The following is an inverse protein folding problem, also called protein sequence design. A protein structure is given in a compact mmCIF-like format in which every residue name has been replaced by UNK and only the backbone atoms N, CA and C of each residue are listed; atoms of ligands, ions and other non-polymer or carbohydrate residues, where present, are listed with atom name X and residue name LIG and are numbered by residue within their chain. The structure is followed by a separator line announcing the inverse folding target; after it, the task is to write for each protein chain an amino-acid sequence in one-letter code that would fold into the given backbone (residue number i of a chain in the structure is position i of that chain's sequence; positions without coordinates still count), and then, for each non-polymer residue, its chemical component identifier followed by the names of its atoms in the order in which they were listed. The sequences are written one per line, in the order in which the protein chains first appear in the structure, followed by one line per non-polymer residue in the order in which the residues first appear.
data_IF_507428169752
#
_entry.id   IF_507428169752
#
_cell.length_a   1.000
_cell.length_b   1.000
_cell.length_c   1.000
_cell.angle_alpha   90.00
_cell.angle_beta   90.00
_cell.angle_gamma   90.00
#
_symmetry.space_group_name_H-M   'P 1'
#
loop_
_entity.id
_entity.type
_entity.pdbx_description
1 polymer ?
#
# COMPACT_ATOMS: atom_id res chain seq x y z
N UNK A 1 5.27 -3.20 1.80
CA UNK A 1 5.18 -4.17 0.34
C UNK A 1 5.59 -4.25 -0.64
N UNK A 2 5.76 -4.99 -1.46
CA UNK A 2 6.20 -4.88 -2.80
C UNK A 2 5.80 -4.74 -3.80
N UNK A 3 5.96 -4.02 -4.89
CA UNK A 3 5.19 -4.14 -5.95
C UNK A 3 5.99 -4.16 -7.49
N UNK A 4 5.25 -4.47 -8.76
CA UNK A 4 6.55 -4.65 -9.78
C UNK A 4 5.65 -3.45 -10.72
N UNK A 5 6.79 -2.78 -10.91
CA UNK A 5 6.77 -1.28 -12.06
C UNK A 5 7.04 -1.99 -13.33
N UNK A 6 5.41 -1.98 -13.68
CA UNK A 6 5.41 -2.83 -15.19
C UNK A 6 6.39 -2.64 -16.33
N UNK A 7 6.88 -1.21 -16.15
CA UNK A 7 7.52 -0.45 -17.46
C UNK A 7 8.74 -0.85 -17.76
N UNK A 8 9.57 -0.89 -16.33
CA UNK A 8 11.01 -1.79 -15.79
C UNK A 8 11.30 -2.82 -15.71
N UNK A 9 9.61 -3.71 -15.26
CA UNK A 9 9.82 -5.06 -15.86
C UNK A 9 10.19 -6.14 -16.97
N UNK A 10 11.16 -6.53 -16.69
CA UNK A 10 11.41 -7.23 -18.28
C UNK A 10 10.61 -8.59 -18.41
N UNK A 11 10.18 -9.05 -17.56
CA UNK A 11 9.60 -10.49 -17.55
C UNK A 11 10.99 -11.57 -17.22
N UNK A 12 12.35 -11.41 -16.80
CA UNK A 12 13.41 -12.00 -16.72
C UNK A 12 13.25 -13.32 -15.84
N UNK A 13 12.25 -13.44 -14.79
CA UNK A 13 12.21 -14.87 -14.04
C UNK A 13 12.83 -14.37 -13.04
N UNK A 14 14.09 -13.70 -12.72
CA UNK A 14 14.88 -13.92 -11.53
C UNK A 14 14.47 -13.90 -10.17
N UNK A 15 13.18 -12.85 -9.65
CA UNK A 15 12.99 -13.05 -8.57
C UNK A 15 11.80 -13.73 -8.57
N UNK A 16 11.77 -14.91 -9.25
CA UNK A 16 10.65 -16.32 -9.10
C UNK A 16 11.81 -17.48 -8.60
N UNK A 17 12.96 -17.11 -9.18
CA UNK A 17 13.87 -17.95 -8.76
C UNK A 17 14.60 -17.94 -7.51
N UNK A 18 14.24 -16.77 -6.97
CA UNK A 18 15.09 -16.46 -5.56
C UNK A 18 13.82 -16.74 -4.62
N UNK A 19 12.62 -16.37 -5.15
CA UNK A 19 11.38 -16.58 -3.91
C UNK A 19 11.68 -17.84 -3.10
N UNK A 20 11.86 -17.55 -1.67
CA UNK A 20 11.91 -18.94 -0.72
C UNK A 20 10.43 -19.44 -0.34
N UNK A 21 9.34 -18.70 -0.74
CA UNK A 21 8.09 -19.51 -1.07
C UNK A 21 6.51 -19.41 -1.73
N UNK A 22 7.58 -19.12 -3.02
CA UNK A 22 6.96 -19.38 -3.96
C UNK A 22 6.03 -18.19 -4.71
N UNK A 23 6.12 -17.34 -4.10
CA UNK A 23 4.87 -16.16 -3.78
C UNK A 23 5.01 -14.85 -5.43
N UNK A 24 5.79 -15.56 -6.31
CA UNK A 24 6.24 -15.14 -7.95
C UNK A 24 5.47 -16.16 -9.16
N UNK A 25 5.00 -15.46 -9.99
CA UNK A 25 4.60 -15.60 -11.13
C UNK A 25 4.91 -14.84 -12.15
N UNK A 26 5.12 -15.03 -13.69
CA UNK A 26 5.19 -14.26 -14.30
C UNK A 26 3.50 -14.50 -15.24
N UNK A 27 2.59 -13.25 -15.29
CA UNK A 27 1.48 -12.78 -15.78
C UNK A 27 1.77 -11.72 -17.04
N UNK A 28 1.56 -12.23 -18.59
CA UNK A 28 1.30 -11.03 -20.05
C UNK A 28 3.04 -10.68 -19.87
N UNK A 29 3.95 -11.54 -19.86
CA UNK A 29 5.20 -10.86 -19.83
C UNK A 29 6.07 -10.10 -18.70
N UNK A 30 5.37 -10.06 -17.20
CA UNK A 30 5.33 -9.27 -16.33
C UNK A 30 5.62 -10.11 -14.91
N UNK A 31 6.12 -9.74 -14.16
CA UNK A 31 6.27 -10.19 -12.80
C UNK A 31 5.17 -9.89 -11.95
N UNK A 32 4.53 -10.82 -11.94
CA UNK A 32 3.14 -11.12 -10.38
C UNK A 32 3.38 -11.75 -8.78
N UNK A 33 3.39 -10.19 -7.78
CA UNK A 33 3.58 -11.35 -6.50
C UNK A 33 1.86 -11.41 -6.31
N UNK A 34 1.84 -12.34 -5.15
CA UNK A 34 0.69 -13.14 -4.92
C UNK A 34 1.01 -12.75 -3.20
N UNK A 35 0.25 -11.63 -3.14
CA UNK A 35 0.66 -11.16 -1.71
C UNK A 35 0.34 -11.90 -0.84
N UNK A 36 -0.64 -12.68 -0.70
CA UNK A 36 -1.24 -13.46 0.53
C UNK A 36 -0.29 -14.48 0.90
N UNK A 37 0.87 -14.90 -0.17
CA UNK A 37 1.67 -16.14 0.00
C UNK A 37 3.41 -15.29 0.21
N UNK A 38 3.38 -13.84 0.14
CA UNK A 38 4.47 -13.16 0.21
C UNK A 38 4.86 -12.80 1.72
N UNK A 39 6.07 -13.60 2.38
CA UNK A 39 6.48 -13.21 3.62
C UNK A 39 7.29 -11.96 3.73
N UNK A 40 7.45 -11.08 2.51
CA UNK A 40 8.27 -9.71 2.63
C UNK A 40 9.57 -9.95 2.89
N UNK A 41 10.21 -11.06 2.88
CA UNK A 41 11.66 -11.14 3.02
C UNK A 41 12.58 -10.35 2.10
N UNK A 42 12.48 -9.54 1.07
CA UNK A 42 12.52 -8.52 0.56
C UNK A 42 14.02 -9.32 -1.02
N UNK A 43 14.36 -10.69 -0.61
CA UNK A 43 15.16 -11.15 -1.84
C UNK A 43 14.76 -10.28 -2.86
N UNK A 44 13.70 -10.37 -3.59
CA UNK A 44 12.79 -10.09 -5.65
C UNK A 44 13.41 -8.47 -5.29
N UNK A 45 13.37 -7.83 -4.26
CA UNK A 45 13.92 -6.61 -4.86
C UNK A 45 15.57 -6.48 -4.96
N UNK A 46 16.19 -7.33 -4.14
CA UNK A 46 17.39 -6.94 -4.13
C UNK A 46 17.94 -7.80 -5.65
N UNK A 47 17.48 -8.73 -6.15
CA UNK A 47 18.20 -9.57 -7.07
C UNK A 47 17.66 -8.85 -8.60
N UNK A 48 16.67 -8.01 -8.24
CA UNK A 48 16.02 -7.38 -9.55
C UNK A 48 17.11 -6.53 -10.47
N UNK A 49 17.26 -7.04 -11.89
CA UNK A 49 18.55 -5.75 -12.30
C UNK A 49 17.62 -4.63 -12.52
N UNK A 50 16.66 -4.62 -13.19
CA UNK A 50 15.81 -3.51 -13.61
C UNK A 50 15.19 -2.69 -12.42
N UNK A 51 15.58 -3.25 -11.47
CA UNK A 51 14.67 -2.56 -10.03
C UNK A 51 13.50 -2.52 -9.58
N UNK A 52 12.42 -3.40 -10.97
CA UNK A 52 11.42 -3.40 -11.42
C UNK A 52 10.55 -3.30 -10.17
N UNK A 53 11.25 -4.22 -8.95
CA UNK A 53 10.33 -4.54 -7.64
C UNK A 53 10.86 -3.43 -7.04
N UNK A 54 9.41 -2.90 -6.39
CA UNK A 54 9.82 -1.37 -6.03
C UNK A 54 9.55 -1.53 -4.21
N UNK A 55 9.36 -0.53 -3.67
CA UNK A 55 8.44 -0.54 -1.92
C UNK A 55 7.11 0.29 -2.18
N UNK A 56 6.17 -0.22 -1.41
CA UNK A 56 4.93 1.21 -1.72
C UNK A 56 5.33 2.07 -1.00
N UNK A 57 6.01 2.27 -0.07
CA UNK A 57 6.27 3.54 0.50
C UNK A 57 6.31 4.70 -0.67
N UNK A 58 7.02 4.29 -1.96
CA UNK A 58 6.96 5.39 -3.03
C UNK A 58 6.00 5.62 -3.88
N UNK A 59 5.01 4.89 -3.32
CA UNK A 59 3.46 4.77 -3.41
C UNK A 59 2.56 6.04 -2.43
N UNK A 60 3.58 6.65 -1.58
CA UNK A 60 2.87 7.22 -0.55
C UNK A 60 1.97 8.72 -1.25
N UNK A 61 3.12 9.05 -1.70
CA UNK A 61 2.56 10.64 -2.47
C UNK A 61 1.32 10.33 -3.36
N UNK A 62 1.30 9.06 -3.92
CA UNK A 62 0.23 9.06 -4.54
C UNK A 62 -1.31 8.81 -4.16
N UNK A 63 -1.31 8.17 -2.66
CA UNK A 63 -1.98 7.55 -1.83
C UNK A 63 -2.82 8.70 -1.46
N UNK A 64 -1.92 9.52 -0.60
CA UNK A 64 -2.21 10.71 -0.56
C UNK A 64 -3.37 11.34 -1.31
N UNK A 65 -2.41 11.78 -2.44
CA UNK A 65 -3.10 12.76 -3.53
C UNK A 65 -4.57 12.28 -3.72
N UNK A 66 -4.47 10.51 -3.95
CA UNK A 66 -6.19 9.89 -3.87
C UNK A 66 -6.80 10.10 -2.42
N UNK A 67 -6.39 10.05 -1.85
CA UNK A 67 -7.64 10.31 -0.51
C UNK A 67 -8.05 11.49 -0.46
N UNK A 68 -6.71 12.86 -0.58
CA UNK A 68 -7.64 14.07 -1.34
C UNK A 68 -8.61 13.94 -1.91
N UNK A 69 -8.30 13.29 -2.98
CA UNK A 69 -9.37 14.07 -4.17
C UNK A 69 -10.42 12.87 -4.51
N UNK A 70 -10.54 12.00 -3.63
CA UNK A 70 -11.65 11.08 -3.20
C UNK A 70 -12.70 11.58 -2.27
N UNK A 71 -11.75 12.75 -1.52
CA UNK A 71 -12.40 13.35 -0.09
C UNK A 71 -13.33 14.78 -0.71
N UNK A 72 -12.19 15.22 -1.45
CA UNK A 72 -13.16 16.32 -2.43
C UNK A 72 -14.35 16.25 -3.62
N UNK A 73 -14.34 15.32 -4.26
CA UNK A 73 -15.28 14.21 -4.98
C UNK A 73 -16.28 13.99 -3.73
N UNK A 74 -16.37 13.64 -2.12
CA UNK A 74 -17.17 13.21 -2.04
C UNK A 74 -18.00 14.08 -0.97
N UNK A 75 -17.18 15.20 -0.53
CA UNK A 75 -17.39 16.38 -0.19
C UNK A 75 -18.34 17.13 -1.26
N UNK A 76 -18.33 17.58 -2.20
CA UNK A 76 -18.98 17.57 -4.18
C UNK A 76 -20.28 17.56 -3.49
N UNK A 77 -20.54 15.86 -4.03
CA UNK A 77 -21.26 14.82 -4.18
C UNK A 77 -22.53 15.70 -2.91
N UNK A 78 -21.81 15.22 -2.04
CA UNK A 78 -22.69 15.71 -0.39
C UNK A 78 -23.26 17.43 -0.64
N UNK A 79 -22.40 18.47 -0.94
CA UNK A 79 -23.30 19.01 -1.75
C UNK A 79 -24.39 19.29 -2.46
N UNK A 80 -24.18 18.56 -3.44
CA UNK A 80 -24.97 18.40 -4.77
C UNK A 80 -26.36 17.96 -3.97
N UNK A 81 -26.04 17.04 -3.35
CA UNK A 81 -27.38 15.84 -2.72
C UNK A 81 -28.12 16.79 -1.80
N UNK A 82 -27.70 17.48 -0.89
CA UNK A 82 -28.23 18.37 0.24
C UNK A 82 -28.34 19.77 -0.10
N UNK A 83 -27.94 20.28 -0.96
CA UNK A 83 -27.68 22.03 -2.05
C UNK A 83 -27.34 22.46 -0.35
N UNK A 84 -26.12 22.51 0.11
CA UNK A 84 -25.59 22.79 1.19
C UNK A 84 -24.19 22.42 1.26
N UNK A 85 -23.30 23.69 1.32
CA UNK A 85 -21.75 23.29 1.64
C UNK A 85 -21.22 22.75 3.39
N UNK A 86 -22.42 23.27 4.28
CA UNK A 86 -22.55 22.12 5.34
C UNK A 86 -22.59 20.81 5.43
N UNK A 87 -22.88 20.28 4.75
CA UNK A 87 -23.26 19.13 4.10
C UNK A 87 -22.02 18.27 3.78
N UNK A 88 -21.40 19.04 2.86
CA UNK A 88 -19.75 18.91 2.31
C UNK A 88 -18.67 19.03 3.62
N UNK A 89 -18.78 20.16 4.33
CA UNK A 89 -18.30 20.43 5.48
C UNK A 89 -18.38 18.80 6.66
N UNK A 90 -19.26 18.43 6.30
CA UNK A 90 -19.62 17.35 7.39
C UNK A 90 -19.07 16.10 7.01
N UNK A 91 -19.09 15.98 5.82
CA UNK A 91 -18.51 14.96 4.92
C UNK A 91 -17.07 14.85 5.04
N UNK A 92 -16.23 16.03 5.37
CA UNK A 92 -15.12 16.01 5.28
C UNK A 92 -14.13 15.85 6.54
N UNK A 93 -15.18 16.14 8.04
CA UNK A 93 -15.03 15.78 8.89
C UNK A 93 -15.27 14.67 9.16
N UNK A 94 -16.22 13.54 8.64
CA UNK A 94 -16.12 12.05 8.57
C UNK A 94 -15.30 11.54 8.37
N UNK A 95 -14.32 11.92 6.97
CA UNK A 95 -13.00 11.51 6.81
C UNK A 95 -11.92 11.53 7.24
N UNK A 96 -12.14 12.92 7.94
CA UNK A 96 -10.55 13.45 8.80
C UNK A 96 -10.86 12.36 9.63
N UNK A 97 -11.82 11.82 10.25
CA UNK A 97 -12.15 11.00 11.61
C UNK A 97 -12.19 9.62 11.32
N UNK A 98 -12.15 9.21 10.10
CA UNK A 98 -11.80 8.06 9.27
C UNK A 98 -9.96 7.85 9.48
N UNK A 99 -9.51 8.56 9.35
CA UNK A 99 -7.97 8.68 8.98
C UNK A 99 -7.17 8.57 10.13
N UNK A 100 -7.87 9.39 11.45
CA UNK A 100 -7.38 9.11 12.13
C UNK A 100 -7.73 8.40 13.49
N UNK A 101 -8.77 7.26 12.72
CA UNK A 101 -8.74 6.24 13.41
C UNK A 101 -8.39 5.45 13.30
N UNK A 102 -7.65 5.38 11.33
CA UNK A 102 -6.79 3.95 10.70
C UNK A 102 -4.98 4.52 10.96
N UNK A 103 -5.13 5.63 11.65
CA UNK A 103 -3.81 6.42 12.48
C UNK A 103 -3.27 5.80 13.92
N UNK A 104 -4.31 5.78 14.63
CA UNK A 104 -4.57 5.55 16.05
C UNK A 104 -4.74 3.79 15.98
N UNK A 105 -5.19 2.93 15.04
CA UNK A 105 -4.95 1.31 14.76
C UNK A 105 -3.72 1.21 14.40
N UNK A 106 -3.04 1.54 13.40
CA UNK A 106 -1.76 1.59 12.87
C UNK A 106 -0.26 1.86 14.15
N UNK A 107 -1.11 2.91 14.60
CA UNK A 107 0.40 3.56 15.87
C UNK A 107 0.07 2.16 17.08
N UNK A 108 -1.16 1.57 17.60
CA UNK A 108 -1.38 0.91 18.07
C UNK A 108 -0.81 -0.44 17.93
N UNK A 109 -1.06 -1.15 16.96
CA UNK A 109 -0.45 -2.27 16.01
C UNK A 109 1.01 -2.46 15.93
N UNK A 110 1.34 -1.34 15.55
CA UNK A 110 3.07 -1.00 15.90
C UNK A 110 3.71 -1.14 17.19
N UNK A 111 2.98 -0.42 18.28
CA UNK A 111 3.33 -0.71 19.46
C UNK A 111 3.06 -2.35 20.19
N UNK A 112 2.55 -3.29 19.57
CA UNK A 112 2.16 -4.46 20.03
C UNK A 112 3.22 -5.63 18.99
N UNK A 113 3.13 -5.24 18.00
CA UNK A 113 4.54 -5.57 17.06
C UNK A 113 5.91 -5.63 17.68
N UNK A 114 6.29 -4.25 18.19
CA UNK A 114 7.57 -3.85 18.92
C UNK A 114 8.08 -4.89 19.98
N UNK A 115 6.74 -4.77 20.97
CA UNK A 115 6.87 -5.59 22.02
C UNK A 115 6.66 -7.33 22.05
N UNK A 116 6.60 -7.96 20.78
CA UNK A 116 6.39 -9.44 20.05
C UNK A 116 8.29 -9.21 19.97
N UNK A 117 8.65 -8.45 19.04
CA UNK A 117 9.90 -8.80 18.79
C UNK A 117 10.89 -8.26 19.57
N UNK A 118 10.82 -7.72 20.75
CA UNK A 118 11.34 -7.17 21.69
C UNK A 118 11.89 -8.42 22.73
N UNK A 119 10.93 -9.15 22.60
CA UNK A 119 10.55 -11.01 23.31
C UNK A 119 11.45 -11.95 22.57
N UNK A 120 11.29 -11.72 20.97
CA UNK A 120 11.76 -12.90 20.11
C UNK A 120 13.76 -12.71 20.04
N UNK A 121 13.63 -11.43 20.50
CA UNK A 121 14.74 -11.05 20.33
C UNK A 121 15.77 -11.39 21.85
N UNK A 122 15.36 -11.82 22.49
CA UNK A 122 16.25 -12.06 23.93
C UNK A 122 16.16 -13.61 24.19
#
# INVERSE_FOLDING_TARGET
MPWVHEESCTGCGLCIENCPVDAISIENGKAKILMEKCIRCGSCHDICPNEAVRHDSEKIPHIVASNVELTKRNMKISEEYFGSKEAGLKCLDKMIKHFIREKKIAEQTIEILEKIKAEESK
#
